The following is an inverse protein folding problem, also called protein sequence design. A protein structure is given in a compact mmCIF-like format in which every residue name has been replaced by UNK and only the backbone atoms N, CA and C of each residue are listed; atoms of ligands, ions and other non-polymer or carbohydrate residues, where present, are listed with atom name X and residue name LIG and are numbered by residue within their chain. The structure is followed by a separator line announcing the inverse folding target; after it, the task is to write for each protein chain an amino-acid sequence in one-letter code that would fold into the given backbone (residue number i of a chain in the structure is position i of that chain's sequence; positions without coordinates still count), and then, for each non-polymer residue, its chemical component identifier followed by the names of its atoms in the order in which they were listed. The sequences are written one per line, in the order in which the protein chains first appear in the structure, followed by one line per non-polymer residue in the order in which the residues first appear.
data_IF_705687333134
#
_entry.id   IF_705687333134
#
_cell.length_a   1.000
_cell.length_b   1.000
_cell.length_c   1.000
_cell.angle_alpha   90.00
_cell.angle_beta   90.00
_cell.angle_gamma   90.00
#
_symmetry.space_group_name_H-M   'P 1'
#
loop_
_entity.id
_entity.type
_entity.pdbx_description
1 polymer ?
#
# COMPACT_ATOMS: atom_id res chain seq x y z
N UNK A 1 10.49 -49.20 -12.76
CA UNK A 1 10.05 -47.97 -11.46
C UNK A 1 9.75 -47.05 -12.01
N UNK A 2 8.42 -46.36 -12.36
CA UNK A 2 8.19 -45.53 -13.16
C UNK A 2 7.98 -44.71 -12.22
N UNK A 3 8.77 -43.44 -12.25
CA UNK A 3 8.52 -42.08 -11.40
C UNK A 3 7.33 -41.46 -11.83
N UNK A 4 6.48 -41.29 -10.35
CA UNK A 4 4.78 -40.25 -10.95
C UNK A 4 5.42 -38.94 -10.56
N UNK A 5 6.08 -37.84 -11.68
CA UNK A 5 6.22 -36.96 -11.29
C UNK A 5 4.62 -35.73 -11.31
N UNK A 6 4.39 -35.41 -9.66
CA UNK A 6 2.95 -35.27 -9.73
C UNK A 6 3.52 -33.63 -10.36
N UNK A 7 1.91 -33.37 -10.87
CA UNK A 7 2.06 -31.89 -11.71
C UNK A 7 1.75 -30.76 -10.84
N UNK A 8 3.45 -29.69 -10.75
CA UNK A 8 3.21 -28.72 -10.06
C UNK A 8 2.66 -27.43 -10.64
N UNK A 9 1.58 -27.21 -9.62
CA UNK A 9 0.62 -25.96 -10.06
C UNK A 9 2.07 -24.76 -10.45
N UNK A 10 1.37 -23.49 -10.99
CA UNK A 10 2.48 -22.46 -11.42
C UNK A 10 2.14 -21.61 -10.18
N UNK A 11 3.03 -21.15 -9.61
CA UNK A 11 3.42 -20.22 -8.23
C UNK A 11 2.74 -18.73 -8.57
N UNK A 12 2.90 -18.43 -10.40
CA UNK A 12 2.96 -17.06 -10.40
C UNK A 12 2.71 -17.20 -11.73
N UNK A 13 2.08 -16.07 -12.59
CA UNK A 13 2.28 -15.12 -14.16
C UNK A 13 2.84 -14.38 -13.98
N UNK A 14 3.69 -14.20 -14.96
CA UNK A 14 4.74 -12.68 -14.99
C UNK A 14 4.02 -12.56 -16.70
N UNK A 15 4.07 -11.20 -16.80
CA UNK A 15 3.93 -10.18 -18.21
C UNK A 15 4.76 -9.25 -18.17
N UNK A 16 5.65 -9.30 -19.42
CA UNK A 16 6.37 -8.07 -19.67
C UNK A 16 5.82 -7.56 -21.07
N UNK A 17 5.90 -5.78 -19.87
CA UNK A 17 5.45 -4.98 -21.52
C UNK A 17 6.46 -4.09 -22.06
N UNK A 18 6.25 -3.65 -23.70
CA UNK A 18 7.62 -2.65 -23.65
C UNK A 18 7.61 -1.19 -23.17
N UNK A 19 5.87 -0.70 -22.61
CA UNK A 19 5.85 0.28 -22.63
C UNK A 19 5.02 0.88 -21.64
N UNK A 20 5.13 2.03 -20.84
CA UNK A 20 4.29 2.43 -19.30
C UNK A 20 2.91 2.12 -20.34
N UNK A 21 2.53 2.53 -21.20
CA UNK A 21 0.91 3.03 -21.42
C UNK A 21 0.53 1.68 -21.66
N UNK A 22 1.20 -0.07 -22.59
CA UNK A 22 0.90 -0.94 -22.26
C UNK A 22 0.58 -1.59 -20.99
N UNK A 23 1.22 -1.40 -19.62
CA UNK A 23 1.35 -1.51 -18.40
C UNK A 23 0.05 -1.28 -18.09
N UNK A 24 -0.39 -0.34 -18.11
CA UNK A 24 -1.67 0.36 -17.44
C UNK A 24 -2.83 0.02 -17.87
N UNK A 25 -2.91 -0.55 -19.85
CA UNK A 25 -4.26 -0.84 -19.91
C UNK A 25 -4.15 -2.28 -19.79
N UNK A 26 -2.58 -3.46 -19.33
CA UNK A 26 -3.18 -4.32 -19.13
C UNK A 26 -3.71 -4.31 -17.66
N UNK A 27 -3.02 -3.67 -16.81
CA UNK A 27 -3.96 -3.49 -15.34
C UNK A 27 -5.32 -3.10 -15.48
N UNK A 28 -5.92 -2.19 -16.11
CA UNK A 28 -7.29 -2.17 -16.34
C UNK A 28 -8.15 -3.51 -16.75
N UNK A 29 -7.40 -4.23 -17.84
CA UNK A 29 -7.98 -5.24 -18.12
C UNK A 29 -7.75 -6.45 -17.09
N UNK A 30 -7.15 -6.56 -16.01
CA UNK A 30 -6.87 -7.31 -15.23
C UNK A 30 -7.79 -7.18 -13.73
N UNK A 31 -8.06 -5.44 -14.00
CA UNK A 31 -8.74 -5.20 -13.14
C UNK A 31 -10.28 -5.38 -13.00
N UNK A 32 -11.01 -5.05 -14.43
CA UNK A 32 -11.82 -5.44 -14.97
C UNK A 32 -12.67 -6.84 -14.93
N UNK A 33 -11.38 -8.09 -15.19
CA UNK A 33 -11.34 -9.26 -15.25
C UNK A 33 -11.71 -9.51 -13.71
N UNK A 34 -11.72 -8.89 -12.74
CA UNK A 34 -12.30 -9.31 -11.19
C UNK A 34 -11.22 -9.68 -10.64
N UNK A 35 -9.40 -9.87 -11.19
CA UNK A 35 -8.83 -10.49 -10.44
C UNK A 35 -8.26 -9.94 -9.20
N UNK A 36 -7.95 -10.20 -7.82
CA UNK A 36 -7.83 -9.39 -7.11
C UNK A 36 -6.56 -9.48 -5.93
N UNK A 37 -6.00 -10.61 -6.89
CA UNK A 37 -4.26 -11.18 -6.19
C UNK A 37 -3.37 -10.76 -7.13
N UNK A 38 -2.80 -9.51 -7.74
CA UNK A 38 -1.75 -8.71 -8.58
C UNK A 38 -1.31 -8.13 -8.80
N UNK A 39 0.06 -7.99 -9.07
CA UNK A 39 0.88 -6.38 -9.09
C UNK A 39 1.37 -6.27 -10.20
N UNK A 40 1.84 -4.85 -10.44
CA UNK A 40 2.40 -4.27 -11.52
C UNK A 40 3.63 -3.54 -11.46
N UNK A 41 4.95 -4.18 -11.40
CA UNK A 41 6.18 -4.02 -11.18
C UNK A 41 6.85 -3.20 -12.02
N UNK A 42 6.81 -1.26 -11.91
CA UNK A 42 7.34 -0.67 -12.75
C UNK A 42 8.92 0.30 -12.04
N UNK A 43 9.99 0.35 -12.60
CA UNK A 43 10.74 1.23 -12.44
C UNK A 43 10.68 2.75 -11.76
N UNK A 44 9.81 3.51 -12.16
CA UNK A 44 9.36 4.46 -12.23
C UNK A 44 7.69 5.02 -11.51
N UNK A 45 7.29 5.41 -11.22
CA UNK A 45 5.93 5.69 -10.57
C UNK A 45 5.03 6.03 -12.19
N UNK A 46 3.73 5.39 -12.24
CA UNK A 46 2.88 5.69 -13.37
C UNK A 46 2.27 6.71 -13.35
N UNK A 47 1.70 8.26 -13.18
CA UNK A 47 0.29 8.68 -13.27
C UNK A 47 -0.87 7.90 -13.67
N UNK A 48 -1.71 7.90 -12.62
CA UNK A 48 -3.13 7.00 -12.82
C UNK A 48 -2.96 5.33 -12.98
N UNK A 49 -1.46 5.10 -12.46
CA UNK A 49 -1.58 3.74 -12.51
C UNK A 49 -2.97 2.94 -10.96
N UNK A 50 -2.90 3.89 -10.05
CA UNK A 50 -4.01 3.60 -8.74
C UNK A 50 -5.14 3.30 -9.25
N UNK A 51 -5.55 3.80 -10.02
CA UNK A 51 -7.09 4.50 -10.70
C UNK A 51 -7.23 2.83 -11.90
N UNK A 52 -5.92 2.71 -12.98
CA UNK A 52 -5.53 1.27 -13.21
C UNK A 52 -6.40 0.14 -12.69
N UNK A 53 -5.38 0.11 -11.85
CA UNK A 53 -5.48 -0.97 -10.89
C UNK A 53 -6.90 -1.43 -9.88
N UNK A 54 -7.51 -0.07 -9.85
CA UNK A 54 -8.72 0.14 -8.58
C UNK A 54 -8.36 0.11 -7.64
N UNK A 55 -7.05 0.40 -7.06
CA UNK A 55 -6.88 0.38 -5.41
C UNK A 55 -7.62 1.96 -4.89
N UNK A 56 -8.22 1.39 -3.29
CA UNK A 56 -8.85 2.63 -2.87
C UNK A 56 -7.67 3.37 -2.15
N UNK A 57 -8.64 4.53 -1.77
CA UNK A 57 -8.05 5.45 -0.79
C UNK A 57 -6.86 4.89 0.17
N UNK A 58 -5.44 4.96 0.93
CA UNK A 58 -4.82 4.37 1.60
C UNK A 58 -5.37 5.39 3.30
N UNK A 59 -5.54 3.72 4.21
CA UNK A 59 -5.94 4.15 5.45
C UNK A 59 -4.63 5.02 5.99
N UNK A 60 -3.37 4.54 5.45
CA UNK A 60 -2.29 5.61 6.54
C UNK A 60 -2.76 6.67 6.78
N UNK A 61 -2.98 7.65 5.70
CA UNK A 61 -3.76 9.55 6.33
C UNK A 61 -4.61 9.65 7.95
N UNK A 62 -5.31 8.42 7.84
CA UNK A 62 -5.81 8.59 9.70
C UNK A 62 -5.30 7.89 10.25
N UNK A 63 -4.29 6.64 10.31
CA UNK A 63 -3.63 6.25 11.46
C UNK A 63 -2.76 7.04 11.77
N UNK A 64 -2.07 8.30 10.34
CA UNK A 64 -1.35 9.19 10.80
C UNK A 64 -1.42 10.13 12.21
N UNK A 65 -3.06 10.79 11.44
CA UNK A 65 -3.47 11.79 12.20
C UNK A 65 -4.15 11.50 13.82
N UNK A 66 -4.72 10.29 13.43
CA UNK A 66 -4.49 9.64 15.20
C UNK A 66 -3.59 9.74 16.04
N UNK A 67 -2.41 9.44 15.60
CA UNK A 67 -0.69 9.15 16.36
C UNK A 67 -0.36 10.55 16.64
N UNK A 68 -0.74 11.28 15.62
CA UNK A 68 -0.39 12.90 15.81
C UNK A 68 -1.41 13.43 16.76
N UNK A 69 -2.47 13.25 16.97
CA UNK A 69 -3.61 14.13 17.93
C UNK A 69 -2.93 12.97 19.28
N UNK A 70 -2.61 11.87 19.45
CA UNK A 70 -2.15 10.91 20.24
C UNK A 70 -0.90 11.60 20.92
N UNK A 71 0.24 11.86 20.48
CA UNK A 71 1.36 12.91 20.53
C UNK A 71 1.15 13.91 20.58
N UNK A 72 0.63 14.66 20.44
CA UNK A 72 0.01 16.20 20.77
C UNK A 72 -0.61 15.87 21.89
N UNK A 73 -1.39 15.29 22.65
CA UNK A 73 -2.15 15.39 23.53
C UNK A 73 -1.40 14.82 24.98
N UNK A 74 -0.66 14.01 24.50
CA UNK A 74 0.66 12.73 25.26
C UNK A 74 1.61 14.69 25.93
N UNK A 75 2.36 15.11 25.10
CA UNK A 75 3.06 16.21 24.88
C UNK A 75 2.45 17.45 25.56
N UNK A 76 1.21 18.23 25.58
CA UNK A 76 0.69 19.09 25.69
C UNK A 76 0.51 18.49 27.46
N UNK A 77 -0.39 17.42 27.82
CA UNK A 77 0.02 16.68 29.22
C UNK A 77 0.54 16.79 30.39
N UNK A 78 2.26 16.42 29.34
CA UNK A 78 3.05 16.58 30.29
C UNK A 78 4.02 17.76 30.49
N UNK A 79 3.75 18.69 29.35
CA UNK A 79 3.81 20.08 29.72
C UNK A 79 2.90 20.75 30.70
N UNK A 80 1.64 20.45 30.37
CA UNK A 80 0.61 20.88 31.65
C UNK A 80 1.30 20.16 33.18
N UNK A 81 1.62 19.30 33.37
CA UNK A 81 1.47 18.36 34.56
C UNK A 81 3.59 19.26 35.14
N UNK A 82 4.43 19.09 34.54
CA UNK A 82 5.54 19.92 34.74
C UNK A 82 5.41 21.36 35.04
N UNK A 83 4.33 22.35 34.63
CA UNK A 83 3.99 23.57 34.59
C UNK A 83 3.12 23.89 35.90
N UNK A 84 2.56 22.64 36.48
CA UNK A 84 1.46 22.77 37.77
C UNK A 84 2.71 22.61 38.94
N UNK A 85 4.37 21.86 38.42
CA UNK A 85 4.59 21.65 39.27
C UNK A 85 5.56 22.30 39.81
N UNK A 86 6.40 22.51 38.73
CA UNK A 86 7.47 23.59 38.90
C UNK A 86 6.61 25.14 38.85
N UNK A 87 6.17 25.64 39.62
CA UNK A 87 5.55 26.96 39.34
C UNK A 87 7.10 28.08 39.40
N UNK A 88 7.64 28.51 37.85
CA UNK A 88 8.10 29.21 37.80
C UNK A 88 7.91 30.16 38.12
N UNK A 89 8.45 31.09 39.14
CA UNK A 89 8.64 32.68 40.04
C UNK A 89 8.94 33.26 38.63
#
# INVERSE_FOLDING_TARGET
MASTASKKKPALLLAEFPSARAVVHACEKVRDAGYTKWDAHTPFPIHGMDKAMGLSDSKLGWIVLVMAIGGLTTGVSIFMYMKIETPVV
#
